data_IF_074611286464
#
_entry.id   IF_074611286464
#
_cell.length_a   1.000
_cell.length_b   1.000
_cell.length_c   1.000
_cell.angle_alpha   90.00
_cell.angle_beta   90.00
_cell.angle_gamma   90.00
#
_symmetry.space_group_name_H-M   'P 1'
#
loop_
_entity.id
_entity.type
_entity.pdbx_description
1 polymer ?
#
# COMPACT_ATOMS: atom_id res chain seq x y z
N UNK A 1 -9.61 0.55 0.77
CA UNK A 1 -10.59 0.32 1.86
C UNK A 1 -11.81 1.43 1.14
N UNK A 2 -11.55 2.26 0.83
CA UNK A 2 -12.80 3.07 0.38
C UNK A 2 -13.48 2.66 -0.71
N UNK A 3 -12.86 2.24 -1.72
CA UNK A 3 -13.58 1.31 -3.25
C UNK A 3 -14.29 0.26 -2.12
N UNK A 4 -13.64 -0.82 -1.20
CA UNK A 4 -14.39 -1.78 -0.83
C UNK A 4 -15.81 -1.23 0.05
N UNK A 5 -15.74 -0.05 0.78
CA UNK A 5 -16.49 0.45 1.69
C UNK A 5 -17.70 0.75 0.77
N UNK A 6 -17.37 1.22 -0.68
CA UNK A 6 -18.37 1.67 -1.37
C UNK A 6 -19.05 1.15 -2.32
N UNK A 7 -18.64 -0.12 -2.88
CA UNK A 7 -18.92 -1.43 -3.75
C UNK A 7 -19.22 -2.52 -2.79
N UNK A 8 -18.91 -2.64 -2.15
CA UNK A 8 -18.88 -4.28 -1.30
C UNK A 8 -20.83 -4.57 -0.77
N UNK A 9 -21.18 -3.50 -0.69
CA UNK A 9 -22.99 -3.51 -0.51
C UNK A 9 -23.51 -4.41 -1.66
N UNK A 10 -24.97 -5.20 -1.24
CA UNK A 10 -25.82 -5.35 -2.57
C UNK A 10 -26.06 -4.32 -3.41
N UNK A 11 -26.68 -3.39 -2.84
CA UNK A 11 -27.19 -2.11 -3.53
C UNK A 11 -25.99 -0.77 -3.55
N UNK A 12 -24.71 -1.34 -4.16
CA UNK A 12 -23.90 -0.75 -4.04
C UNK A 12 -24.10 -0.17 -5.56
N UNK A 13 -23.06 0.70 -6.10
CA UNK A 13 -23.01 1.55 -7.48
C UNK A 13 -22.52 0.47 -8.46
N UNK A 14 -22.94 0.07 -9.86
CA UNK A 14 -22.43 -0.82 -10.55
C UNK A 14 -21.53 -0.23 -11.75
N UNK A 15 -21.76 0.79 -12.14
CA UNK A 15 -20.92 1.44 -13.06
C UNK A 15 -19.06 2.07 -12.36
N UNK A 16 -18.17 1.96 -12.76
CA UNK A 16 -17.02 2.52 -12.34
C UNK A 16 -16.64 3.79 -13.41
N UNK A 17 -16.40 4.92 -13.63
CA UNK A 17 -15.34 5.87 -14.72
C UNK A 17 -13.76 5.95 -13.64
N UNK A 18 -12.89 5.14 -14.60
CA UNK A 18 -11.84 5.33 -14.06
C UNK A 18 -10.99 6.27 -14.39
N UNK A 19 -10.43 7.30 -14.10
CA UNK A 19 -9.97 8.46 -14.69
C UNK A 19 -8.97 9.00 -14.29
N UNK A 20 -8.19 8.85 -15.29
CA UNK A 20 -6.49 9.69 -14.66
C UNK A 20 -6.26 10.97 -15.53
N UNK A 21 -5.45 11.93 -15.22
CA UNK A 21 -5.32 13.41 -15.41
C UNK A 21 -4.03 13.45 -15.99
N UNK A 22 -4.39 13.83 -17.40
CA UNK A 22 -2.84 14.06 -17.86
C UNK A 22 -1.73 15.04 -17.47
N UNK A 23 -0.41 14.29 -17.14
CA UNK A 23 0.67 15.21 -16.75
C UNK A 23 0.31 16.28 -15.86
N UNK A 24 -0.86 15.97 -14.43
CA UNK A 24 -1.46 16.69 -13.33
C UNK A 24 -0.42 17.90 -12.81
N UNK A 25 0.70 17.40 -12.84
CA UNK A 25 1.94 18.26 -11.99
C UNK A 25 2.32 19.08 -13.28
N UNK A 26 2.74 19.09 -14.83
CA UNK A 26 2.94 19.65 -15.72
C UNK A 26 2.22 20.85 -15.86
N UNK A 27 1.20 20.90 -15.98
CA UNK A 27 0.04 21.25 -16.53
C UNK A 27 -0.91 22.12 -15.33
N UNK A 28 -0.94 22.24 -14.46
CA UNK A 28 -1.85 22.99 -13.41
C UNK A 28 -1.70 24.56 -13.49
N UNK A 29 -3.15 25.43 -14.22
CA UNK A 29 -2.70 26.85 -14.59
C UNK A 29 -2.08 27.76 -13.07
N UNK A 30 -0.99 28.46 -13.40
CA UNK A 30 -0.62 28.96 -12.26
C UNK A 30 -1.65 30.30 -11.88
N UNK A 31 -2.34 30.74 -13.28
CA UNK A 31 -3.30 32.17 -12.36
C UNK A 31 -4.49 31.37 -12.18
N UNK A 32 -4.91 29.93 -12.08
CA UNK A 32 -5.76 29.89 -11.58
C UNK A 32 -5.54 29.21 -9.90
N UNK A 33 -3.77 28.94 -10.00
CA UNK A 33 -3.50 28.66 -8.51
C UNK A 33 -3.16 30.11 -7.81
N UNK A 34 -2.73 31.39 -8.43
CA UNK A 34 -2.93 31.91 -7.65
C UNK A 34 -4.55 32.55 -7.21
N UNK A 35 -5.14 32.64 -8.04
CA UNK A 35 -6.07 33.33 -7.40
C UNK A 35 -6.92 32.52 -6.39
N UNK A 36 -6.99 31.08 -6.60
CA UNK A 36 -7.87 30.36 -5.62
C UNK A 36 -6.98 29.41 -4.59
N UNK A 37 -5.59 29.40 -4.32
CA UNK A 37 -5.08 29.40 -3.05
C UNK A 37 -5.13 30.34 -2.52
N UNK A 38 -5.54 29.88 -0.66
CA UNK A 38 -5.35 30.92 0.47
C UNK A 38 -4.14 30.89 0.99
N UNK A 39 -3.30 31.52 0.39
CA UNK A 39 -1.76 32.12 0.67
C UNK A 39 -1.46 33.31 -0.02
N UNK A 40 0.01 33.25 0.66
CA UNK A 40 0.42 34.83 -0.37
C UNK A 40 0.71 34.65 -1.49
N UNK A 41 0.50 35.84 -2.33
CA UNK A 41 0.62 35.63 -3.33
C UNK A 41 1.89 35.79 -4.49
N UNK A 42 2.30 36.70 -4.00
CA UNK A 42 4.01 36.58 -4.50
C UNK A 42 4.88 35.22 -3.77
N UNK A 43 4.97 35.03 -2.95
CA UNK A 43 5.12 33.88 -2.30
C UNK A 43 4.83 32.89 -3.31
N UNK A 44 3.71 32.57 -3.78
CA UNK A 44 3.25 31.33 -4.56
C UNK A 44 3.11 31.77 -5.76
N UNK A 45 3.91 32.43 -6.45
CA UNK A 45 4.02 32.62 -7.44
C UNK A 45 5.82 32.76 -7.78
N UNK A 46 6.05 33.41 -6.86
CA UNK A 46 8.51 33.01 -6.73
C UNK A 46 8.29 31.56 -6.46
N UNK A 47 7.32 30.67 -5.77
CA UNK A 47 7.64 29.33 -6.34
C UNK A 47 6.92 28.60 -7.43
N UNK A 48 5.82 28.97 -7.80
CA UNK A 48 5.79 28.55 -9.28
C UNK A 48 6.44 28.83 -10.33
N UNK A 49 7.28 30.13 -10.40
CA UNK A 49 8.17 30.14 -11.21
C UNK A 49 9.79 30.03 -11.23
N UNK A 50 9.98 29.86 -10.24
CA UNK A 50 11.57 29.41 -10.04
C UNK A 50 12.28 28.19 -11.09
N UNK A 51 11.77 27.58 -11.40
CA UNK A 51 11.95 26.73 -12.23
C UNK A 51 12.65 25.04 -11.20
N UNK A 52 13.11 24.16 -12.61
CA UNK A 52 13.75 23.20 -11.81
C UNK A 52 15.09 23.12 -12.74
N UNK A 53 16.18 22.73 -11.20
CA UNK A 53 17.12 22.17 -12.16
C UNK A 53 17.58 20.79 -12.90
N UNK A 54 18.21 20.51 -14.35
CA UNK A 54 18.14 19.26 -14.50
C UNK A 54 19.48 18.85 -15.34
N UNK A 55 20.33 18.10 -14.87
CA UNK A 55 21.82 18.01 -15.26
C UNK A 55 22.65 19.38 -15.23
N UNK A 56 22.40 20.38 -13.74
CA UNK A 56 22.99 21.31 -13.81
C UNK A 56 22.33 22.74 -14.58
N UNK A 57 21.57 22.41 -15.42
CA UNK A 57 20.66 24.05 -15.98
C UNK A 57 19.27 23.66 -15.58
N UNK A 58 19.07 25.40 -15.72
CA UNK A 58 17.64 25.79 -14.92
C UNK A 58 17.01 26.10 -16.26
N UNK A 59 15.70 24.96 -15.54
CA UNK A 59 14.67 25.37 -16.83
C UNK A 59 13.21 25.91 -16.01
N UNK A 60 13.13 26.82 -17.23
CA UNK A 60 11.96 28.02 -15.94
C UNK A 60 10.35 27.25 -16.29
N UNK A 61 9.84 27.20 -15.50
CA UNK A 61 8.52 26.49 -15.23
C UNK A 61 7.23 27.63 -15.55
N UNK A 62 6.70 27.71 -16.69
CA UNK A 62 5.37 28.45 -17.37
C UNK A 62 3.90 27.66 -16.99
N UNK A 63 3.95 26.68 -16.95
CA UNK A 63 2.82 25.93 -16.06
C UNK A 63 3.03 24.94 -15.66
N UNK A 64 2.11 24.27 -14.12
CA UNK A 64 1.75 23.20 -14.02
C UNK A 64 3.41 23.65 -12.35
N UNK A 65 3.58 22.72 -11.55
CA UNK A 65 4.76 22.62 -10.38
C UNK A 65 5.74 21.45 -10.50
N UNK A 66 6.63 22.10 -10.40
CA UNK A 66 7.92 21.54 -10.35
C UNK A 66 7.54 19.81 -9.54
N UNK A 67 8.33 18.86 -10.89
CA UNK A 67 8.19 17.36 -10.21
C UNK A 67 9.10 17.09 -8.78
N UNK A 68 8.80 16.68 -7.99
CA UNK A 68 10.13 17.08 -6.84
C UNK A 68 9.59 18.39 -6.04
N UNK A 69 9.07 18.93 -6.02
CA UNK A 69 8.57 20.23 -5.50
C UNK A 69 8.09 19.90 -4.32
N UNK A 70 8.54 20.50 -3.04
CA UNK A 70 8.46 19.96 -1.70
C UNK A 70 6.67 20.51 -1.25
N UNK A 71 6.18 21.27 -2.05
CA UNK A 71 4.50 21.98 -2.05
C UNK A 71 3.55 21.28 -3.15
N UNK A 72 4.61 20.98 -4.15
CA UNK A 72 3.89 20.95 -5.14
C UNK A 72 2.37 19.54 -5.22
N UNK A 73 2.72 18.69 -4.35
CA UNK A 73 2.04 17.52 -3.93
C UNK A 73 0.64 18.13 -3.29
N UNK A 74 0.76 19.31 -2.26
CA UNK A 74 -0.63 20.02 -1.55
C UNK A 74 -1.07 20.86 -2.57
N UNK A 75 -0.40 21.51 -3.54
CA UNK A 75 -1.21 22.30 -4.46
C UNK A 75 -1.71 21.64 -5.61
N UNK A 76 -1.49 20.77 -6.10
CA UNK A 76 -1.98 19.73 -6.92
C UNK A 76 -3.78 18.99 -6.13
N UNK A 77 -3.15 18.91 -4.72
CA UNK A 77 -4.38 18.35 -4.21
C UNK A 77 -5.61 19.62 -3.92
N UNK A 78 -4.80 20.63 -3.40
CA UNK A 78 -5.65 21.82 -3.85
C UNK A 78 -6.66 22.07 -4.51
N UNK A 79 -6.29 22.05 -5.98
CA UNK A 79 -6.19 22.58 -7.45
C UNK A 79 -7.75 21.03 -7.23
N UNK A 80 -7.34 19.65 -6.94
CA UNK A 80 -8.37 19.23 -7.51
C UNK A 80 -9.66 18.92 -6.07
N UNK A 81 -9.32 19.81 -5.04
CA UNK A 81 -10.47 20.12 -4.32
C UNK A 81 -11.64 20.36 -4.56
N UNK A 82 -12.61 19.77 -4.01
CA UNK A 82 -14.27 20.05 -4.62
C UNK A 82 -14.81 19.69 -5.72
N UNK A 83 -14.07 18.61 -6.27
CA UNK A 83 -14.37 18.19 -7.45
C UNK A 83 -15.42 16.62 -6.83
N UNK A 84 -15.48 16.33 -5.50
CA UNK A 84 -16.15 15.26 -4.99
C UNK A 84 -17.55 16.03 -4.90
N UNK A 85 -17.82 17.38 -4.17
CA UNK A 85 -18.88 17.92 -3.52
C UNK A 85 -19.41 18.53 -5.00
N UNK A 86 -19.07 18.90 -6.04
CA UNK A 86 -19.87 19.58 -7.49
C UNK A 86 -20.25 18.05 -7.95
N UNK A 87 -19.63 16.87 -7.84
CA UNK A 87 -20.13 15.27 -8.08
C UNK A 87 -21.67 14.95 -7.49
N UNK A 88 -20.97 15.02 -6.46
CA UNK A 88 -21.87 14.58 -5.28
C UNK A 88 -23.61 15.71 -5.23
N UNK A 89 -23.40 16.76 -5.80
CA UNK A 89 -24.43 17.97 -5.82
C UNK A 89 -25.35 18.23 -7.33
N UNK A 90 -24.28 17.66 -8.31
CA UNK A 90 -25.05 17.71 -9.46
C UNK A 90 -26.02 16.55 -10.17
N UNK A 91 -26.02 15.44 -9.22
CA UNK A 91 -27.07 14.76 -9.73
C UNK A 91 -27.95 14.12 -8.34
N UNK A 92 -29.09 15.13 -8.76
CA UNK A 92 -30.53 14.76 -7.47
C UNK A 92 -30.92 13.22 -7.41
N UNK A 93 -31.41 12.95 -6.63
CA UNK A 93 -32.43 11.63 -6.47
C UNK A 93 -34.06 12.09 -6.96
N UNK A 94 -33.68 11.01 -8.32
CA UNK A 94 -35.11 11.85 -9.40
C UNK A 94 -35.78 10.05 -9.17
N UNK A 95 -36.95 9.65 -10.14
CA UNK A 95 -38.05 9.20 -9.62
C UNK A 95 -38.12 9.01 -10.98
N UNK A 96 -38.47 7.62 -11.48
CA UNK A 96 -38.82 6.98 -12.74
C UNK A 96 -39.85 5.76 -12.37
N UNK A 97 -40.53 5.33 -12.93
CA UNK A 97 -41.75 4.67 -12.88
C UNK A 97 -42.12 4.23 -11.01
N UNK A 98 -42.59 5.58 -10.50
CA UNK A 98 -43.09 5.25 -8.95
C UNK A 98 -41.65 4.80 -8.22
N UNK A 99 -40.35 4.60 -8.79
CA UNK A 99 -39.51 4.14 -7.95
C UNK A 99 -38.07 5.42 -7.63
N UNK A 100 -37.80 5.59 -6.36
CA UNK A 100 -37.08 6.76 -6.64
C UNK A 100 -35.21 6.16 -6.64
N UNK A 101 -34.55 6.90 -7.45
CA UNK A 101 -33.42 6.50 -8.00
C UNK A 101 -32.59 7.22 -7.06
N UNK A 102 -31.35 6.63 -6.92
CA UNK A 102 -30.41 7.47 -5.82
C UNK A 102 -29.10 7.18 -7.05
N UNK A 103 -28.88 8.43 -7.21
CA UNK A 103 -27.25 8.15 -8.16
C UNK A 103 -26.16 7.20 -7.59
N UNK A 104 -25.60 7.49 -6.26
CA UNK A 104 -25.10 6.66 -6.15
C UNK A 104 -23.38 7.22 -6.29
N UNK A 105 -23.44 8.36 -6.71
CA UNK A 105 -22.10 9.00 -6.88
C UNK A 105 -21.19 9.37 -5.41
N UNK A 106 -19.64 8.68 -6.27
CA UNK A 106 -18.77 8.52 -4.57
C UNK A 106 -17.76 9.08 -5.69
N UNK A 107 -16.87 9.55 -5.54
CA UNK A 107 -15.82 9.78 -5.88
C UNK A 107 -14.41 9.18 -4.70
N UNK A 108 -13.40 8.16 -5.35
CA UNK A 108 -12.78 7.94 -4.51
C UNK A 108 -11.01 8.74 -4.86
N UNK A 109 -10.56 9.62 -4.74
CA UNK A 109 -9.11 9.60 -5.25
C UNK A 109 -8.35 9.13 -4.17
N UNK A 110 -6.84 9.31 -5.33
CA UNK A 110 -5.45 9.24 -4.83
C UNK A 110 -4.64 9.80 -5.54
N UNK A 111 -4.02 10.93 -5.48
CA UNK A 111 -3.25 12.19 -5.97
C UNK A 111 -4.15 12.68 -7.30
N UNK A 112 -3.86 12.37 -8.65
CA UNK A 112 -4.11 12.00 -9.69
C UNK A 112 -5.41 11.30 -10.41
N UNK A 113 -4.70 10.02 -9.32
CA UNK A 113 -5.93 8.69 -9.75
C UNK A 113 -7.09 8.87 -9.27
N UNK A 114 -8.11 9.09 -10.13
CA UNK A 114 -9.85 8.80 -9.02
C UNK A 114 -10.43 7.73 -9.90
N UNK A 115 -11.53 7.23 -8.98
CA UNK A 115 -13.05 6.65 -9.83
C UNK A 115 -14.01 7.51 -9.40
N UNK A 116 -15.07 7.60 -10.25
CA UNK A 116 -16.17 7.88 -9.49
C UNK A 116 -17.26 6.88 -10.19
N UNK A 117 -18.17 6.46 -8.89
CA UNK A 117 -19.03 5.37 -9.11
C UNK A 117 -20.04 6.21 -9.62
N UNK A 118 -21.26 5.56 -9.94
CA UNK A 118 -22.65 5.52 -10.79
C UNK A 118 -23.43 4.30 -10.68
N UNK A 119 -24.91 4.30 -10.35
CA UNK A 119 -25.21 3.21 -10.73
C UNK A 119 -25.95 2.77 -12.19
N UNK A 120 -25.65 3.74 -12.89
CA UNK A 120 -26.09 3.47 -14.31
C UNK A 120 -24.41 4.16 -14.85
N UNK A 121 -24.84 3.76 -16.70
CA UNK A 121 -23.70 4.18 -17.48
C UNK A 121 -23.98 5.46 -17.83
N UNK A 122 -25.05 5.57 -18.49
CA UNK A 122 -25.54 6.90 -18.67
C UNK A 122 -25.55 8.09 -18.42
N UNK A 123 -25.80 8.33 -16.71
CA UNK A 123 -25.35 9.09 -15.63
C UNK A 123 -23.76 9.38 -16.07
N UNK A 124 -23.07 8.46 -16.00
CA UNK A 124 -21.18 8.50 -15.86
C UNK A 124 -20.83 9.20 -17.40
N UNK A 125 -21.46 8.87 -18.82
CA UNK A 125 -21.47 9.32 -19.96
C UNK A 125 -21.93 11.13 -20.25
N UNK A 126 -22.98 11.09 -20.10
CA UNK A 126 -24.06 12.62 -20.08
C UNK A 126 -24.04 13.07 -18.88
N UNK A 127 -23.50 13.04 -17.77
CA UNK A 127 -23.37 13.62 -16.56
C UNK A 127 -21.99 13.92 -16.17
N UNK A 128 -21.69 12.79 -15.12
CA UNK A 128 -20.22 13.09 -14.78
C UNK A 128 -19.29 13.10 -15.50
N UNK A 129 -18.79 12.73 -17.00
CA UNK A 129 -17.83 12.81 -17.67
C UNK A 129 -17.77 14.34 -17.90
N UNK A 130 -18.74 14.91 -18.62
CA UNK A 130 -19.06 16.26 -18.71
C UNK A 130 -18.47 17.18 -17.45
N UNK A 131 -18.86 16.97 -16.46
CA UNK A 131 -18.80 18.02 -15.43
C UNK A 131 -17.03 18.04 -15.00
N UNK A 132 -16.52 16.72 -14.59
CA UNK A 132 -15.16 16.18 -14.76
C UNK A 132 -13.97 17.00 -16.07
N UNK A 133 -14.52 16.80 -16.82
CA UNK A 133 -13.79 17.61 -17.74
C UNK A 133 -13.97 19.47 -18.01
N UNK A 134 -15.35 19.61 -17.40
CA UNK A 134 -15.49 20.90 -16.91
C UNK A 134 -14.28 21.50 -16.22
N UNK A 135 -14.67 20.92 -15.07
CA UNK A 135 -14.06 21.10 -13.84
C UNK A 135 -12.48 21.02 -13.65
N UNK A 136 -11.76 19.95 -14.88
CA UNK A 136 -10.53 19.80 -14.90
C UNK A 136 -10.22 20.80 -15.90
N UNK A 137 -10.83 21.50 -16.71
CA UNK A 137 -10.41 22.80 -17.93
C UNK A 137 -10.17 24.33 -17.51
N UNK A 138 -11.54 24.06 -16.42
CA UNK A 138 -11.14 25.53 -15.30
C UNK A 138 -9.68 25.54 -14.92
N UNK A 139 -8.83 24.25 -14.63
CA UNK A 139 -7.58 24.39 -14.03
C UNK A 139 -6.20 24.06 -15.12
N UNK A 140 -6.85 23.99 -15.90
CA UNK A 140 -5.86 23.76 -17.00
C UNK A 140 -5.37 22.41 -17.15
N UNK A 141 -6.18 21.36 -16.72
CA UNK A 141 -5.97 20.30 -16.78
C UNK A 141 -6.94 19.32 -17.53
N UNK A 142 -6.31 18.22 -18.22
CA UNK A 142 -7.40 17.33 -18.83
C UNK A 142 -6.88 16.06 -18.58
N UNK A 143 -8.31 15.34 -18.86
CA UNK A 143 -8.28 13.93 -18.79
C UNK A 143 -7.01 13.36 -20.12
N UNK A 144 -6.98 12.09 -19.43
CA UNK A 144 -6.53 11.29 -20.77
C UNK A 144 -7.27 10.17 -20.92
N UNK A 145 -7.60 10.63 -22.22
CA UNK A 145 -8.43 9.97 -23.60
C UNK A 145 -8.48 8.40 -23.52
N UNK A 146 -7.00 7.91 -23.27
CA UNK A 146 -6.63 7.00 -23.31
C UNK A 146 -7.03 5.72 -22.39
N UNK A 147 -6.39 6.54 -21.18
CA UNK A 147 -6.75 5.85 -19.83
C UNK A 147 -7.59 5.84 -19.06
N UNK A 148 -8.65 6.60 -19.19
CA UNK A 148 -10.50 7.37 -19.04
C UNK A 148 -11.18 6.08 -19.77
N UNK A 149 -11.67 5.26 -18.80
CA UNK A 149 -12.28 3.92 -19.05
C UNK A 149 -13.68 3.99 -18.22
N UNK A 150 -15.00 3.86 -18.57
CA UNK A 150 -16.33 2.94 -17.76
C UNK A 150 -15.83 1.52 -17.99
N UNK A 151 -16.30 1.38 -16.70
CA UNK A 151 -16.00 -0.29 -16.13
C UNK A 151 -17.55 -0.25 -15.60
N UNK A 152 -18.06 -1.66 -16.01
CA UNK A 152 -18.99 -2.58 -15.01
C UNK A 152 -18.62 -3.01 -13.82
N UNK A 153 -18.82 -3.43 -12.79
CA UNK A 153 -18.00 -3.67 -11.28
C UNK A 153 -17.45 -5.35 -11.58
N UNK A 154 -18.69 -6.12 -12.63
CA UNK A 154 -18.05 -7.37 -13.05
C UNK A 154 -17.23 -7.84 -13.52
N UNK A 155 -16.67 -6.86 -14.45
CA UNK A 155 -15.60 -7.34 -14.97
C UNK A 155 -14.49 -6.64 -14.16
N UNK A 156 -14.79 -5.75 -13.42
CA UNK A 156 -13.39 -5.56 -12.53
C UNK A 156 -12.55 -4.32 -13.51
N UNK A 157 -12.03 -3.69 -12.40
CA UNK A 157 -10.80 -2.56 -12.41
C UNK A 157 -9.98 -2.22 -11.97
N UNK A 158 -8.71 -1.76 -12.00
CA UNK A 158 -7.26 -1.41 -11.74
C UNK A 158 -7.51 -0.11 -10.93
N UNK A 159 -7.33 -0.31 -9.52
CA UNK A 159 -6.62 1.22 -8.92
C UNK A 159 -5.55 0.75 -7.77
N UNK A 160 -4.72 1.61 -7.97
CA UNK A 160 -3.53 1.68 -7.31
C UNK A 160 -2.94 0.15 -7.35
N UNK A 161 -2.99 -0.73 -8.38
CA UNK A 161 -2.42 -1.95 -8.04
C UNK A 161 -2.90 -2.72 -7.82
N UNK A 162 -3.92 -2.95 -7.31
CA UNK A 162 -5.13 -3.40 -6.72
C UNK A 162 -6.35 -3.86 -8.10
N UNK A 163 -6.44 -4.94 -8.55
CA UNK A 163 -7.87 -5.23 -9.04
C UNK A 163 -9.18 -5.64 -8.44
N UNK A 164 -10.15 -4.50 -8.49
CA UNK A 164 -11.42 -4.65 -7.42
C UNK A 164 -12.79 -5.02 -8.72
N UNK A 165 -13.47 -6.22 -7.99
CA UNK A 165 -14.06 -6.78 -8.76
C UNK A 165 -15.05 -7.65 -8.15
N UNK A 166 -16.33 -7.55 -8.71
CA UNK A 166 -17.87 -8.15 -7.90
C UNK A 166 -18.07 -9.50 -8.43
N UNK A 167 -18.09 -10.48 -7.75
CA UNK A 167 -18.62 -11.79 -8.38
C UNK A 167 -19.68 -12.01 -7.82
N UNK A 168 -20.54 -13.04 -9.19
CA UNK A 168 -21.94 -13.63 -9.27
C UNK A 168 -22.44 -13.39 -8.07
N UNK A 169 -21.75 -14.41 -6.52
CA UNK A 169 -21.79 -14.22 -5.66
C UNK A 169 -21.96 -13.40 -4.39
N UNK A 170 -21.98 -11.67 -5.55
CA UNK A 170 -22.32 -11.01 -5.01
C UNK A 170 -21.01 -10.48 -4.14
N UNK A 171 -20.05 -11.15 -4.41
CA UNK A 171 -18.92 -10.84 -3.09
C UNK A 171 -18.02 -10.01 -4.02
N UNK A 172 -17.39 -8.70 -3.39
CA UNK A 172 -15.89 -8.28 -4.03
C UNK A 172 -14.94 -8.00 -3.13
N UNK A 173 -14.27 -8.70 -4.00
CA UNK A 173 -12.57 -9.17 -4.53
C UNK A 173 -12.19 -8.05 -4.23
N UNK A 174 -10.91 -7.80 -3.88
CA UNK A 174 -9.36 -6.45 -3.74
C UNK A 174 -8.28 -7.73 -3.72
N UNK A 175 -8.14 -8.31 -5.08
CA UNK A 175 -6.57 -8.86 -5.42
C UNK A 175 -5.39 -7.91 -5.88
N UNK A 176 -4.12 -7.96 -5.69
CA UNK A 176 -3.20 -7.81 -6.39
C UNK A 176 -3.27 -7.80 -8.53
N UNK A 177 -3.47 -6.49 -8.74
CA UNK A 177 -3.54 -6.43 -10.49
C UNK A 177 -2.44 -7.56 -11.09
N UNK A 178 -3.13 -7.82 -12.53
CA UNK A 178 -2.05 -8.74 -13.54
C UNK A 178 -0.55 -7.81 -13.21
N UNK A 179 -0.68 -6.73 -13.83
CA UNK A 179 0.23 -5.96 -14.05
C UNK A 179 1.18 -5.67 -12.75
N UNK A 180 0.79 -5.37 -11.91
CA UNK A 180 1.56 -5.63 -10.77
C UNK A 180 2.08 -6.73 -10.21
N UNK A 181 1.23 -7.93 -10.57
CA UNK A 181 1.85 -9.10 -10.28
C UNK A 181 3.50 -9.27 -11.76
N UNK A 182 3.00 -8.94 -12.78
CA UNK A 182 3.65 -8.75 -13.79
C UNK A 182 5.02 -8.21 -13.79
N UNK A 183 5.01 -6.93 -13.09
CA UNK A 183 6.25 -5.96 -12.54
C UNK A 183 6.69 -7.01 -11.13
N UNK A 184 6.51 -7.31 -10.29
CA UNK A 184 6.90 -7.71 -9.48
C UNK A 184 7.69 -8.93 -9.82
N UNK A 185 6.93 -9.82 -10.45
CA UNK A 185 7.89 -11.18 -11.09
C UNK A 185 9.25 -10.41 -11.80
N UNK A 186 9.04 -9.18 -12.71
CA UNK A 186 10.15 -9.11 -13.39
C UNK A 186 11.36 -8.35 -12.62
N UNK A 187 11.51 -7.76 -11.88
CA UNK A 187 12.06 -7.25 -10.71
C UNK A 187 12.65 -8.02 -9.79
N UNK A 188 11.89 -9.21 -9.54
CA UNK A 188 12.67 -10.93 -8.88
C UNK A 188 13.34 -11.20 -9.82
N UNK A 189 13.26 -11.40 -11.62
CA UNK A 189 14.00 -12.03 -12.32
C UNK A 189 15.12 -11.34 -12.49
N UNK A 190 15.13 -9.92 -13.05
CA UNK A 190 15.79 -8.69 -13.14
C UNK A 190 16.81 -8.85 -12.40
N UNK A 191 16.82 -8.88 -10.78
CA UNK A 191 17.10 -8.99 -9.41
C UNK A 191 18.41 -10.21 -9.71
N UNK A 192 17.94 -11.26 -9.51
CA UNK A 192 18.66 -12.65 -10.10
C UNK A 192 19.44 -12.92 -10.81
N UNK A 193 18.74 -12.25 -12.01
CA UNK A 193 19.80 -12.11 -13.52
C UNK A 193 21.17 -11.11 -13.18
N UNK A 194 20.96 -10.17 -12.50
CA UNK A 194 22.17 -9.47 -12.38
C UNK A 194 22.76 -10.50 -11.42
N UNK A 195 22.72 -10.82 -10.33
CA UNK A 195 22.98 -11.85 -9.52
C UNK A 195 23.96 -12.89 -9.53
N UNK A 196 24.28 -13.77 -10.45
CA UNK A 196 24.13 -14.76 -10.72
C UNK A 196 25.63 -15.62 -9.78
N UNK A 197 26.70 -14.56 -9.56
CA UNK A 197 27.42 -14.96 -8.88
C UNK A 197 27.60 -14.62 -7.54
N UNK A 198 26.56 -13.83 -7.13
CA UNK A 198 26.71 -13.63 -5.68
C UNK A 198 26.41 -15.11 -4.99
N UNK A 199 27.05 -14.71 -3.32
CA UNK A 199 26.77 -15.47 -2.49
C UNK A 199 25.28 -15.19 -2.10
N UNK A 200 24.66 -16.97 -1.74
CA UNK A 200 23.49 -16.81 -1.19
C UNK A 200 22.95 -16.10 0.01
N UNK A 201 23.29 -15.95 1.00
CA UNK A 201 23.37 -14.89 1.69
C UNK A 201 23.01 -13.41 1.13
N UNK A 202 24.03 -13.07 0.25
CA UNK A 202 23.45 -12.03 -0.24
C UNK A 202 22.43 -11.63 -1.01
N UNK A 203 22.55 -12.36 -2.28
CA UNK A 203 20.69 -13.23 -2.77
C UNK A 203 19.59 -12.55 -2.16
N UNK A 204 19.32 -13.47 -0.53
CA UNK A 204 18.40 -13.28 0.47
C UNK A 204 18.38 -12.06 0.79
N UNK A 205 19.22 -11.63 0.68
CA UNK A 205 19.62 -9.82 1.54
C UNK A 205 18.82 -9.31 0.48
N UNK A 206 19.17 -9.46 -0.95
CA UNK A 206 18.57 -8.11 -2.01
C UNK A 206 17.04 -8.39 -2.07
N UNK A 207 17.05 -9.98 -1.88
CA UNK A 207 15.49 -10.40 -2.51
C UNK A 207 14.27 -10.26 -1.17
N UNK A 208 15.05 -10.49 -0.04
CA UNK A 208 13.48 -10.22 0.73
C UNK A 208 12.88 -8.63 1.24
N UNK A 209 14.04 -7.23 0.90
CA UNK A 209 13.26 -6.29 1.05
C UNK A 209 12.31 -6.49 0.00
N UNK A 210 12.30 -6.91 -1.49
CA UNK A 210 11.53 -6.76 -2.56
C UNK A 210 10.38 -7.57 -2.19
N UNK A 211 10.28 -8.73 -1.70
CA UNK A 211 9.07 -9.90 -1.65
C UNK A 211 8.68 -8.77 -0.15
N UNK A 212 9.44 -8.38 1.00
CA UNK A 212 8.08 -8.18 1.83
C UNK A 212 7.97 -6.87 1.38
N UNK A 213 8.62 -6.04 1.11
CA UNK A 213 7.98 -4.38 0.65
C UNK A 213 6.39 -5.05 0.02
N UNK A 214 6.47 -5.75 -1.06
CA UNK A 214 5.10 -6.11 -1.87
C UNK A 214 4.40 -6.48 -1.13
N UNK A 215 4.20 -8.16 -0.54
CA UNK A 215 3.82 -8.69 0.74
C UNK A 215 2.90 -7.77 1.16
N UNK A 216 3.70 -6.81 2.20
CA UNK A 216 2.98 -6.26 3.07
C UNK A 216 2.07 -4.87 2.35
N UNK A 217 2.21 -4.67 0.94
CA UNK A 217 1.15 -3.67 0.36
C UNK A 217 -0.01 -4.38 -0.07
N UNK A 218 0.57 -5.41 -0.80
CA UNK A 218 -0.55 -6.43 -0.75
C UNK A 218 -1.45 -7.14 0.06
N UNK A 219 -1.25 -7.12 1.73
CA UNK A 219 -1.94 -8.00 2.66
C UNK A 219 -3.31 -7.72 2.81
N UNK A 220 -3.73 -6.50 2.91
CA UNK A 220 -4.44 -5.46 3.22
C UNK A 220 -5.64 -6.13 1.73
N UNK A 221 -5.36 -6.95 0.44
CA UNK A 221 -6.04 -7.32 -0.22
C UNK A 221 -6.37 -8.65 0.14
N UNK A 222 -7.27 -9.14 -0.79
CA UNK A 222 -7.58 -10.76 -0.54
C UNK A 222 -6.78 -11.88 -1.76
N UNK A 223 -5.47 -11.63 -1.14
CA UNK A 223 -3.96 -11.60 -1.85
C UNK A 223 -3.36 -12.99 -1.58
N UNK A 224 -4.08 -13.96 -0.79
CA UNK A 224 -3.62 -14.97 -0.35
C UNK A 224 -3.01 -15.91 -1.78
N UNK A 225 -4.14 -16.50 -2.52
CA UNK A 225 -4.17 -17.42 -3.58
C UNK A 225 -2.64 -16.97 -4.68
N UNK A 226 -3.06 -15.20 -4.47
CA UNK A 226 -1.58 -14.62 -5.35
C UNK A 226 0.00 -14.97 -4.71
N UNK A 227 -0.51 -14.75 -3.48
CA UNK A 227 0.98 -14.84 -2.82
C UNK A 227 1.43 -16.47 -2.80
N UNK A 228 0.44 -17.49 -2.89
CA UNK A 228 1.00 -18.63 -3.29
C UNK A 228 1.61 -18.57 -4.62
N UNK A 229 0.57 -18.42 -5.79
CA UNK A 229 0.97 -18.83 -6.85
C UNK A 229 2.29 -17.66 -7.24
N UNK A 230 2.78 -16.31 -6.57
CA UNK A 230 3.68 -15.65 -6.91
C UNK A 230 5.23 -15.79 -6.20
N UNK A 231 4.88 -16.64 -5.20
CA UNK A 231 5.88 -17.26 -4.16
C UNK A 231 6.71 -18.76 -5.09
N UNK A 232 5.71 -19.35 -6.17
CA UNK A 232 5.68 -20.44 -6.75
C UNK A 232 6.70 -19.86 -7.56
N UNK A 233 6.59 -18.74 -8.64
CA UNK A 233 7.20 -17.81 -9.81
C UNK A 233 8.70 -17.56 -8.86
N UNK A 234 9.15 -17.19 -7.88
CA UNK A 234 10.00 -17.14 -7.10
C UNK A 234 10.96 -18.35 -7.09
N UNK A 235 10.13 -19.01 -6.63
CA UNK A 235 11.08 -20.56 -6.23
C UNK A 235 11.02 -21.10 -7.47
N UNK A 236 10.24 -21.00 -8.74
CA UNK A 236 11.25 -20.83 -9.81
C UNK A 236 12.36 -20.51 -10.83
N UNK A 237 12.50 -19.70 -10.52
CA UNK A 237 13.86 -18.33 -10.94
C UNK A 237 14.75 -18.99 -9.72
N UNK A 238 14.52 -19.00 -8.30
CA UNK A 238 15.79 -19.41 -7.50
C UNK A 238 16.29 -20.49 -7.68
N UNK A 239 15.53 -21.66 -7.95
CA UNK A 239 15.83 -23.27 -8.38
C UNK A 239 16.85 -23.01 -9.42
N UNK A 240 16.24 -22.53 -10.60
CA UNK A 240 16.87 -22.03 -12.18
C UNK A 240 18.45 -21.53 -11.80
N UNK A 241 18.84 -20.27 -10.69
CA UNK A 241 19.91 -20.26 -10.16
C UNK A 241 20.40 -20.94 -10.14
N UNK A 242 20.27 -21.47 -8.73
CA UNK A 242 20.78 -22.67 -7.82
C UNK A 242 21.47 -23.25 -8.56
N UNK A 243 20.91 -23.86 -10.24
CA UNK A 243 20.96 -25.25 -10.78
C UNK A 243 22.03 -24.63 -11.67
N UNK A 244 22.07 -23.44 -12.28
CA UNK A 244 23.33 -22.96 -12.65
C UNK A 244 24.40 -22.88 -12.37
N UNK A 245 24.68 -22.62 -11.21
CA UNK A 245 25.76 -22.80 -10.46
C UNK A 245 26.70 -24.30 -10.52
N UNK A 246 25.85 -25.10 -10.77
CA UNK A 246 26.49 -26.66 -9.96
C UNK A 246 25.77 -27.44 -11.56
N UNK A 247 26.43 -27.12 -12.45
CA UNK A 247 26.06 -27.83 -13.97
C UNK A 247 26.21 -29.58 -13.71
N UNK A 248 27.17 -30.07 -13.25
CA UNK A 248 27.34 -31.17 -12.75
C UNK A 248 27.12 -31.89 -12.03
N UNK A 249 26.51 -31.64 -10.87
CA UNK A 249 25.53 -32.08 -9.69
C UNK A 249 24.05 -32.22 -9.95
N UNK A 250 23.71 -33.61 -8.91
CA UNK A 250 22.48 -34.14 -9.16
C UNK A 250 21.22 -32.59 -8.52
N UNK A 251 20.38 -33.01 -8.75
CA UNK A 251 19.30 -32.04 -8.39
C UNK A 251 19.01 -31.76 -7.19
N UNK A 252 19.31 -33.52 -5.86
CA UNK A 252 19.01 -33.79 -5.12
C UNK A 252 20.56 -33.17 -3.85
N UNK A 253 21.68 -33.00 -4.28
CA UNK A 253 22.54 -32.31 -4.08
C UNK A 253 22.52 -30.32 -3.91
N UNK A 254 21.92 -29.89 -5.36
CA UNK A 254 21.93 -28.88 -4.85
C UNK A 254 20.53 -28.67 -4.55
N UNK A 255 19.32 -29.00 -4.36
CA UNK A 255 18.36 -29.60 -2.68
C UNK A 255 19.08 -28.98 -1.77
N UNK A 256 19.67 -29.94 -1.16
CA UNK A 256 20.61 -30.26 -0.01
C UNK A 256 21.70 -28.81 0.28
N UNK A 257 22.40 -28.56 -0.58
CA UNK A 257 23.01 -27.45 -0.48
C UNK A 257 22.46 -25.86 -0.14
N UNK A 258 21.60 -25.96 -0.61
CA UNK A 258 20.63 -24.28 -1.25
C UNK A 258 19.20 -24.66 -0.12
N UNK A 259 18.68 -25.31 -0.11
CA UNK A 259 17.49 -25.22 0.43
C UNK A 259 17.30 -25.83 1.69
N UNK A 260 16.64 -25.63 2.97
CA UNK A 260 16.32 -26.12 4.39
C UNK A 260 14.81 -26.47 4.30
N UNK A 261 14.71 -27.19 5.51
CA UNK A 261 13.31 -27.79 5.64
C UNK A 261 13.28 -26.43 7.39
N UNK A 262 12.10 -25.66 7.34
CA UNK A 262 12.26 -25.01 8.41
C UNK A 262 10.69 -24.96 8.69
N UNK A 263 10.80 -24.45 9.57
CA UNK A 263 9.79 -24.34 10.35
C UNK A 263 8.18 -25.34 10.14
N UNK A 264 9.01 -26.80 9.52
CA UNK A 264 7.66 -27.74 8.90
C UNK A 264 7.32 -27.27 7.13
N UNK A 265 7.97 -26.12 6.74
CA UNK A 265 8.37 -26.30 5.20
C UNK A 265 9.28 -26.87 4.51
N UNK A 266 9.24 -27.91 3.71
CA UNK A 266 10.85 -28.56 3.09
C UNK A 266 11.04 -27.27 2.10
N UNK A 267 12.34 -27.26 1.42
CA UNK A 267 12.07 -26.25 0.52
C UNK A 267 12.47 -24.81 0.30
N UNK A 268 12.83 -24.58 1.78
CA UNK A 268 13.22 -23.22 2.16
C UNK A 268 14.69 -22.52 1.80
N UNK A 269 14.51 -22.28 0.98
CA UNK A 269 15.99 -21.11 0.23
C UNK A 269 16.65 -20.59 1.45
N UNK A 270 17.64 -21.25 1.97
CA UNK A 270 18.01 -20.66 3.05
C UNK A 270 19.17 -21.02 3.51
N UNK A 271 20.37 -19.64 3.91
CA UNK A 271 21.81 -19.57 4.24
C UNK A 271 22.17 -19.63 5.33
N UNK A 272 23.35 -20.52 5.63
CA UNK A 272 23.74 -20.49 6.94
C UNK A 272 24.59 -19.26 7.44
N UNK A 273 23.81 -19.10 8.69
CA UNK A 273 24.55 -17.65 9.05
C UNK A 273 26.14 -18.31 9.75
N UNK A 274 26.26 -19.07 10.27
CA UNK A 274 27.79 -19.95 10.67
C UNK A 274 27.89 -19.22 12.09
N UNK A 275 27.23 -19.34 13.04
CA UNK A 275 27.47 -19.13 14.07
C UNK A 275 27.71 -20.56 14.93
N UNK A 276 29.30 -20.78 15.85
CA UNK A 276 29.48 -21.55 16.57
C UNK A 276 28.29 -22.31 17.35
N UNK A 277 28.01 -21.91 17.84
CA UNK A 277 26.63 -22.78 18.88
C UNK A 277 25.21 -22.56 19.09
N UNK A 278 24.78 -22.24 17.60
CA UNK A 278 23.67 -21.74 17.40
C UNK A 278 23.00 -21.87 15.81
N UNK A 279 22.88 -23.37 14.90
CA UNK A 279 22.28 -23.15 14.07
C UNK A 279 21.05 -21.99 13.68
N UNK A 280 21.32 -20.20 13.51
CA UNK A 280 20.81 -19.88 12.55
C UNK A 280 20.69 -19.71 10.88
N UNK A 281 19.77 -19.24 10.65
CA UNK A 281 19.51 -19.40 9.22
C UNK A 281 18.74 -17.82 8.81
N UNK A 282 19.09 -17.70 7.47
CA UNK A 282 18.76 -16.47 6.61
C UNK A 282 18.14 -17.27 5.93
N UNK A 283 17.05 -16.83 6.18
CA UNK A 283 15.64 -17.36 5.08
C UNK A 283 14.94 -16.28 3.99
N UNK A 284 15.03 -17.04 2.80
CA UNK A 284 14.29 -16.20 1.90
C UNK A 284 12.60 -16.06 2.74
N UNK A 285 11.80 -15.29 2.37
CA UNK A 285 10.82 -14.45 3.00
C UNK A 285 9.77 -15.41 1.90
N UNK A 286 9.20 -16.14 2.72
CA UNK A 286 7.93 -16.78 2.37
C UNK A 286 6.30 -16.35 1.81
N UNK A 287 6.08 -15.61 1.26
CA UNK A 287 5.06 -14.56 0.86
C UNK A 287 3.57 -15.83 1.64
N UNK A 288 3.19 -16.74 1.80
CA UNK A 288 2.52 -17.44 2.08
C UNK A 288 2.46 -16.95 3.87
N UNK A 289 3.24 -16.76 4.43
CA UNK A 289 3.27 -16.28 6.12
C UNK A 289 3.00 -14.72 6.44
N UNK A 290 3.00 -13.90 5.36
CA UNK A 290 2.39 -12.82 5.25
C UNK A 290 0.97 -12.89 5.11
N UNK A 291 0.40 -13.00 6.24
CA UNK A 291 -1.25 -12.76 6.60
C UNK A 291 -2.28 -11.56 5.72
N UNK A 292 -2.75 -12.15 6.15
CA UNK A 292 -4.45 -10.85 5.73
C UNK A 292 -4.37 -10.23 6.72
N UNK A 293 -4.61 -8.44 6.82
CA UNK A 293 -4.57 -7.47 7.90
C UNK A 293 -6.14 -6.25 7.38
N UNK A 294 -6.81 -6.48 7.81
CA UNK A 294 -7.44 -5.12 7.81
C UNK A 294 -7.30 -3.92 7.73
N UNK A 295 -7.42 -3.35 6.95
CA UNK A 295 -6.96 -1.82 7.32
C UNK A 295 -7.90 -1.15 7.93
N UNK A 296 -7.38 0.11 8.34
CA UNK A 296 -8.33 0.65 9.12
C UNK A 296 -8.01 2.46 8.93
N UNK A 297 -8.85 2.33 8.10
CA UNK A 297 -9.02 4.19 7.33
C UNK A 297 -9.16 5.16 8.49
N UNK A 298 -8.43 6.04 8.29
CA UNK A 298 -8.72 7.34 9.16
C UNK A 298 -9.70 8.16 9.64
N UNK A 299 -10.67 8.43 9.90
CA UNK A 299 -11.67 9.35 9.84
C UNK A 299 -11.54 10.52 8.66
N UNK A 300 -12.14 11.26 8.16
CA UNK A 300 -12.00 12.30 7.26
C UNK A 300 -11.60 13.77 8.12
N UNK A 301 -12.59 14.13 9.12
CA UNK A 301 -12.32 14.98 10.13
C UNK A 301 -11.22 15.01 11.33
N UNK A 302 -10.40 13.44 11.38
CA UNK A 302 -9.85 13.27 12.76
C UNK A 302 -8.46 14.24 12.28
N UNK A 303 -8.17 14.40 13.16
CA UNK A 303 -6.96 15.50 13.38
C UNK A 303 -6.38 14.84 14.80
N UNK A 304 -4.91 14.11 14.74
CA UNK A 304 -4.13 13.61 15.41
C UNK A 304 -3.28 14.54 16.41
N UNK A 305 -3.82 16.01 15.58
CA UNK A 305 -3.18 16.95 16.73
C UNK A 305 -4.28 17.58 17.96
N UNK A 306 -5.61 17.18 17.93
CA UNK A 306 -7.03 17.59 18.26
C UNK A 306 -7.13 16.82 19.37
N UNK A 307 -7.49 16.93 20.40
CA UNK A 307 -7.62 16.50 21.93
C UNK A 307 -8.87 15.80 22.09
N UNK A 308 -9.99 16.09 21.54
CA UNK A 308 -11.30 15.73 21.38
C UNK A 308 -10.76 14.23 20.20
N UNK A 309 -9.84 14.15 19.44
CA UNK A 309 -9.89 12.82 19.00
C UNK A 309 -8.58 11.87 19.29
N UNK A 310 -7.92 12.00 20.70
CA UNK A 310 -6.92 11.77 21.04
C UNK A 310 -7.65 10.00 21.53
N UNK A 311 -8.74 9.55 22.02
CA UNK A 311 -9.62 8.45 22.19
C UNK A 311 -9.79 7.65 21.24
N UNK A 312 -10.16 8.28 19.80
CA UNK A 312 -10.25 7.66 18.74
C UNK A 312 -9.16 7.08 17.92
N UNK A 313 -7.36 7.99 18.51
CA UNK A 313 -7.00 7.49 17.71
C UNK A 313 -5.86 6.21 18.59
N UNK A 314 -6.31 6.60 20.20
CA UNK A 314 -6.11 5.54 21.03
C UNK A 314 -6.88 3.93 20.87
N UNK A 315 -7.80 3.89 20.35
CA UNK A 315 -8.82 2.94 20.20
C UNK A 315 -8.18 2.14 19.03
N UNK A 316 -8.30 3.28 17.91
CA UNK A 316 -7.23 3.12 16.12
C UNK A 316 -5.77 2.24 16.63
N UNK A 317 -4.81 2.82 17.53
CA UNK A 317 -3.76 2.13 17.89
C UNK A 317 -3.71 0.71 18.42
N UNK A 318 -4.99 0.55 19.38
CA UNK A 318 -5.41 -0.61 19.84
C UNK A 318 -5.45 -2.00 19.14
N UNK A 319 -6.66 -0.97 18.04
CA UNK A 319 -6.84 -2.05 17.26
C UNK A 319 -6.27 -2.71 16.07
N UNK A 320 -5.25 -1.57 15.59
CA UNK A 320 -4.44 -1.83 14.95
C UNK A 320 -3.20 -3.12 15.79
N UNK A 321 -2.86 -2.88 16.75
CA UNK A 321 -1.88 -3.50 17.56
C UNK A 321 -2.81 -4.67 17.62
N UNK A 322 -3.51 -4.93 17.94
CA UNK A 322 -4.70 -6.39 18.32
C UNK A 322 -4.17 -7.54 16.99
N UNK A 323 -4.73 -6.61 15.94
CA UNK A 323 -4.15 -7.63 14.99
C UNK A 323 -2.67 -8.06 14.65
N UNK A 324 -1.60 -7.54 14.68
CA UNK A 324 -0.34 -7.36 15.44
C UNK A 324 -0.25 -8.72 16.29
N UNK A 325 -0.92 -8.50 17.26
CA UNK A 325 -0.73 -9.48 18.27
C UNK A 325 -1.63 -10.91 18.45
N UNK A 326 -2.13 -10.81 17.11
CA UNK A 326 -3.07 -12.35 16.55
C UNK A 326 -4.25 -12.53 17.40
N UNK A 327 -4.70 -11.30 17.78
CA UNK A 327 -6.11 -11.52 18.40
C UNK A 327 -5.94 -11.69 20.15
N UNK A 328 -4.59 -12.03 20.65
CA UNK A 328 -4.46 -12.60 21.51
C UNK A 328 -4.63 -11.40 22.85
N UNK A 329 -5.49 -11.17 23.12
CA UNK A 329 -5.78 -10.10 24.84
C UNK A 329 -4.74 -10.37 25.80
N UNK A 330 -4.58 -11.19 26.22
CA UNK A 330 -3.36 -11.75 27.63
C UNK A 330 -1.91 -10.52 26.31
N UNK A 331 -1.60 -10.89 25.15
CA UNK A 331 -0.23 -9.92 24.88
C UNK A 331 -1.21 -8.48 24.87
N UNK A 332 -2.04 -8.10 24.33
CA UNK A 332 -2.77 -6.76 24.51
C UNK A 332 -2.86 -6.08 25.83
N UNK A 333 -3.07 -7.30 27.10
CA UNK A 333 -3.03 -6.53 28.17
C UNK A 333 -1.68 -6.53 29.06
N UNK A 334 -0.78 -7.02 28.23
CA UNK A 334 0.62 -7.02 28.71
C UNK A 334 1.14 -5.60 28.41
N UNK A 335 0.74 -5.52 27.00
CA UNK A 335 1.34 -3.97 25.95
C UNK A 335 0.79 -2.79 26.27
N UNK A 336 -0.23 -2.90 27.39
CA UNK A 336 -1.19 -1.88 28.26
C UNK A 336 -0.47 -1.78 29.50
N UNK A 337 -0.15 -2.21 30.32
CA UNK A 337 0.13 -2.82 31.20
C UNK A 337 1.54 -2.28 31.41
N UNK A 338 2.87 -2.30 30.30
CA UNK A 338 3.65 -2.17 29.87
C UNK A 338 3.57 -0.34 29.30
N UNK A 339 2.53 0.12 29.32
CA UNK A 339 2.31 1.98 28.93
C UNK A 339 2.77 1.59 27.45
N UNK A 340 2.74 0.23 26.97
CA UNK A 340 3.06 0.59 25.62
C UNK A 340 4.50 0.53 24.91
N UNK A 341 5.48 0.87 25.66
CA UNK A 341 6.73 0.50 25.41
C UNK A 341 7.79 -0.17 26.26
N UNK A 342 8.57 -0.60 25.14
CA UNK A 342 9.76 -1.63 25.40
C UNK A 342 10.32 -1.40 26.54
N UNK A 343 10.53 -1.93 27.95
CA UNK A 343 11.35 -2.05 29.19
C UNK A 343 12.69 -1.97 28.92
N UNK A 344 12.90 -2.13 27.55
CA UNK A 344 14.55 -2.38 27.77
C UNK A 344 15.48 -1.13 26.72
N UNK A 345 14.26 -0.62 26.56
CA UNK A 345 15.13 0.88 25.26
C UNK A 345 14.01 1.90 25.92
N UNK A 346 13.11 1.81 26.29
CA UNK A 346 11.92 3.10 26.64
C UNK A 346 11.65 3.41 25.42
N UNK A 347 11.47 2.72 24.17
CA UNK A 347 10.59 2.96 22.80
C UNK A 347 9.71 2.58 22.81
N UNK A 348 8.91 2.78 22.31
CA UNK A 348 7.49 2.44 21.70
C UNK A 348 7.38 1.09 20.88
N UNK A 349 6.56 -0.18 21.41
CA UNK A 349 6.17 -1.27 20.80
C UNK A 349 5.66 -1.24 19.87
N UNK A 350 5.26 -1.08 18.65
CA UNK A 350 4.18 -0.84 17.39
C UNK A 350 4.50 -1.76 16.60
N UNK A 351 4.02 -1.43 15.50
CA UNK A 351 3.89 -2.43 14.33
C UNK A 351 5.03 -2.61 13.37
N UNK A 352 5.92 -1.77 13.39
CA UNK A 352 6.94 -1.16 12.50
C UNK A 352 7.82 -2.31 12.74
N UNK A 353 8.45 -2.20 14.23
CA UNK A 353 9.86 -3.41 14.80
C UNK A 353 8.63 -4.31 15.15
N UNK A 354 9.95 -5.54 14.82
CA UNK A 354 9.67 -7.06 15.63
C UNK A 354 9.60 -7.14 16.86
N UNK A 355 8.67 -7.73 17.77
CA UNK A 355 8.44 -7.85 18.99
C UNK A 355 8.88 -9.78 19.30
N UNK A 356 8.88 -9.43 20.53
CA UNK A 356 9.33 -10.61 21.39
C UNK A 356 8.78 -10.47 22.94
N UNK A 357 8.17 -11.91 23.04
CA UNK A 357 7.56 -12.41 24.78
C UNK A 357 9.22 -12.67 25.47
N UNK A 358 9.56 -12.10 26.29
CA UNK A 358 10.71 -12.58 27.47
C UNK A 358 9.84 -12.33 28.95
N UNK A 359 10.34 -13.18 29.52
CA UNK A 359 10.23 -13.23 31.25
C UNK A 359 10.90 -12.38 32.06
N UNK A 360 10.94 -11.33 32.90
CA UNK A 360 11.64 -10.20 33.44
C UNK A 360 11.41 -10.65 34.47
N UNK A 361 12.47 -10.61 36.07
CA UNK A 361 12.09 -10.85 37.06
C UNK A 361 11.73 -9.17 37.81
N UNK A 362 10.50 -8.82 38.09
CA UNK A 362 9.94 -8.04 38.61
C UNK A 362 9.80 -7.96 40.00
N UNK A 363 10.48 -7.30 41.17
CA UNK A 363 9.86 -7.26 42.84
C UNK A 363 9.34 -8.81 43.01
N UNK A 364 10.77 -9.76 42.87
CA UNK A 364 11.39 -11.69 42.74
C UNK A 364 10.05 -12.19 42.47
N UNK A 365 9.11 -11.55 41.48
CA UNK A 365 7.93 -12.10 40.69
C UNK A 365 8.46 -12.34 38.92
N UNK A 366 8.29 -13.47 38.46
CA UNK A 366 8.57 -13.74 37.23
C UNK A 366 7.23 -12.81 36.25
N UNK A 367 7.67 -11.98 35.54
CA UNK A 367 6.74 -11.63 34.65
C UNK A 367 6.67 -11.14 33.42
N UNK A 368 6.13 -11.48 32.56
CA UNK A 368 5.82 -11.61 31.16
C UNK A 368 6.05 -10.33 30.35
N UNK A 369 7.21 -9.88 29.87
CA UNK A 369 6.80 -8.46 29.16
C UNK A 369 6.90 -8.82 27.45
N UNK A 370 7.04 -7.63 26.70
CA UNK A 370 6.98 -7.57 25.32
C UNK A 370 8.33 -6.90 25.45
N UNK A 371 8.74 -7.19 24.47
CA UNK A 371 10.05 -6.22 23.53
C UNK A 371 10.59 -6.38 22.79
N UNK A 372 11.50 -5.43 22.10
CA UNK A 372 12.20 -5.72 20.79
C UNK A 372 12.69 -6.71 20.46
N UNK A 373 12.67 -7.23 19.33
CA UNK A 373 13.32 -8.29 19.40
C UNK A 373 14.90 -8.17 19.13
N UNK A 374 15.34 -7.27 18.75
CA UNK A 374 16.47 -6.86 19.00
C UNK A 374 17.34 -6.69 20.41
N UNK A 375 16.02 -5.95 20.96
CA UNK A 375 16.58 -5.98 22.52
C UNK A 375 16.06 -7.10 23.45
N UNK A 376 15.63 -7.97 22.88
CA UNK A 376 15.97 -9.29 23.69
C UNK A 376 17.25 -10.16 23.19
N UNK A 377 17.73 -10.15 22.17
CA UNK A 377 19.20 -10.54 21.60
C UNK A 377 20.02 -10.03 22.41
N UNK A 378 20.09 -8.45 22.61
CA UNK A 378 20.84 -7.51 23.26
C UNK A 378 21.07 -8.22 24.76
N UNK A 379 19.87 -8.62 25.46
CA UNK A 379 19.51 -9.30 26.71
C UNK A 379 20.66 -10.52 27.13
N UNK A 380 19.93 -11.27 26.03
CA UNK A 380 20.92 -12.25 25.87
C UNK A 380 22.67 -12.62 25.64
N UNK A 381 22.96 -11.45 25.10
CA UNK A 381 24.27 -11.41 24.93
C UNK A 381 25.06 -10.54 25.95
N UNK A 382 24.45 -10.40 27.35
CA UNK A 382 24.87 -9.91 28.43
C UNK A 382 24.76 -10.69 29.37
N UNK A 383 24.29 -12.28 29.18
CA UNK A 383 24.29 -13.03 29.81
C UNK A 383 25.32 -14.27 29.54
#
# INVERSE_FOLDING_TARGET
EQCYIVLSRSVAPEWILEGDIKGCFDHISHAWLINNIPMDKEILRKWLECGYVFNGELFPTEEGTPQGGIISPTLANMALDGLQDLLEKSVKKYQVNYKKIVPKIHLVRYADDFIVTAKDKETIEQVILPLVRKFLAERGLTLSEEKTKITHINEGFDFLGFNIRKFRNNTLLTTPSKDAQKRFCEKIRKTIEANKCVKQKSLIMMLNPIIKGWGNYYKYGTSANVFHRMDWEIFKKIWQWARRRHPQKCKGWVKDKYFRTLNGHSWRFAADMGKKDKIDYLELTYLPTIHHEKFVKVRHYANPYDPSDKSYYEWRETYRMKQTLKGRQSLINIWKRQNKVCPVCGERIDRERPWSITEQIVSGRKVRTLVHTSCKRKMQSRL
#
